data_IF_774966545732
#
_entry.id   IF_774966545732
#
_cell.length_a   1.000
_cell.length_b   1.000
_cell.length_c   1.000
_cell.angle_alpha   90.00
_cell.angle_beta   90.00
_cell.angle_gamma   90.00
#
_symmetry.space_group_name_H-M   'P 1'
#
loop_
_entity.id
_entity.type
_entity.pdbx_description
1 polymer ?
#
# COMPACT_ATOMS: atom_id res chain seq x y z
N UNK A 1 -27.33 -42.65 -64.52
CA UNK A 1 -27.50 -41.34 -63.63
C UNK A 1 -26.48 -42.01 -62.47
N UNK A 2 -24.97 -40.57 -62.75
CA UNK A 2 -24.30 -40.82 -62.15
C UNK A 2 -23.69 -39.71 -61.04
N UNK A 3 -23.88 -39.84 -59.85
CA UNK A 3 -24.29 -38.88 -58.86
C UNK A 3 -22.62 -38.50 -58.40
N UNK A 4 -21.98 -37.43 -58.31
CA UNK A 4 -20.80 -36.38 -57.94
C UNK A 4 -21.03 -36.02 -56.53
N UNK A 5 -20.20 -37.22 -55.84
CA UNK A 5 -20.13 -36.49 -54.85
C UNK A 5 -18.95 -35.46 -54.74
N UNK A 6 -19.09 -34.06 -54.22
CA UNK A 6 -18.43 -33.34 -53.68
C UNK A 6 -18.11 -33.47 -52.97
N UNK A 7 -17.02 -33.74 -52.26
CA UNK A 7 -16.17 -33.97 -50.92
C UNK A 7 -15.06 -32.21 -50.85
N UNK A 8 -15.71 -31.37 -49.96
CA UNK A 8 -15.19 -30.05 -49.79
C UNK A 8 -14.39 -30.34 -48.83
N UNK A 9 -12.83 -30.51 -49.12
CA UNK A 9 -11.76 -29.95 -47.69
C UNK A 9 -11.58 -28.63 -47.56
N UNK A 10 -12.32 -28.48 -46.47
CA UNK A 10 -11.58 -27.20 -45.62
C UNK A 10 -10.48 -27.57 -44.96
N UNK A 11 -9.36 -26.83 -45.64
CA UNK A 11 -8.40 -26.74 -45.30
C UNK A 11 -8.57 -25.28 -44.32
N UNK A 12 -8.30 -26.15 -43.11
CA UNK A 12 -8.21 -24.99 -41.67
C UNK A 12 -6.78 -24.12 -41.78
N UNK A 13 -6.73 -22.97 -42.36
CA UNK A 13 -5.09 -22.36 -42.01
C UNK A 13 -5.25 -21.73 -40.69
N UNK A 14 -4.70 -22.77 -40.05
CA UNK A 14 -3.83 -22.28 -38.84
C UNK A 14 -2.85 -21.20 -38.66
N UNK A 15 -2.77 -20.29 -38.86
CA UNK A 15 -1.96 -18.82 -38.95
C UNK A 15 -1.42 -19.05 -37.31
N UNK A 16 -0.02 -19.95 -37.54
CA UNK A 16 0.50 -19.84 -36.15
C UNK A 16 1.20 -18.48 -35.96
N UNK A 17 0.30 -17.69 -35.10
CA UNK A 17 0.68 -15.86 -34.90
C UNK A 17 2.53 -16.32 -34.50
N UNK A 18 3.58 -15.74 -34.84
CA UNK A 18 4.73 -15.94 -34.23
C UNK A 18 4.49 -15.58 -32.51
N UNK A 19 4.97 -16.67 -32.03
CA UNK A 19 5.13 -16.77 -30.07
C UNK A 19 6.71 -15.85 -30.08
N UNK A 20 5.94 -14.49 -29.91
CA UNK A 20 6.70 -12.98 -29.20
C UNK A 20 7.30 -13.94 -27.93
N UNK A 21 8.61 -13.50 -28.43
CA UNK A 21 10.10 -14.46 -27.97
C UNK A 21 9.68 -13.51 -26.09
N UNK A 22 9.75 -14.31 -25.49
CA UNK A 22 8.90 -13.91 -24.02
C UNK A 22 9.68 -13.34 -23.27
N UNK A 23 10.87 -12.61 -23.56
CA UNK A 23 11.99 -12.31 -22.39
C UNK A 23 12.56 -10.69 -22.53
N UNK A 24 11.86 -9.95 -22.96
CA UNK A 24 12.19 -8.67 -23.05
C UNK A 24 11.83 -7.28 -22.02
N UNK A 25 12.63 -7.82 -20.93
CA UNK A 25 12.28 -6.73 -19.72
C UNK A 25 11.69 -4.96 -20.34
N UNK A 26 10.41 -5.04 -19.64
CA UNK A 26 9.86 -3.93 -20.19
C UNK A 26 10.36 -2.85 -19.59
N UNK A 27 10.58 -1.90 -20.13
CA UNK A 27 11.06 -0.41 -19.07
C UNK A 27 9.77 0.54 -19.06
N UNK A 28 8.65 0.01 -18.14
CA UNK A 28 8.05 1.25 -17.54
C UNK A 28 7.64 2.07 -17.64
N UNK A 29 7.28 3.32 -18.18
CA UNK A 29 7.55 4.78 -18.12
C UNK A 29 6.59 4.93 -17.41
N UNK A 30 6.44 6.51 -17.14
CA UNK A 30 5.80 7.45 -16.62
C UNK A 30 4.43 7.34 -17.60
N UNK A 31 3.26 6.98 -17.17
CA UNK A 31 1.90 7.55 -18.54
C UNK A 31 1.45 5.95 -18.65
N UNK A 32 2.19 4.87 -19.07
CA UNK A 32 2.46 3.41 -18.78
C UNK A 32 0.77 2.65 -17.70
N UNK A 33 -0.21 2.06 -18.28
CA UNK A 33 -1.37 1.07 -17.96
C UNK A 33 -0.62 -0.40 -17.77
N UNK A 34 -0.50 -0.60 -16.33
CA UNK A 34 -0.73 -2.20 -16.16
C UNK A 34 -2.46 -2.42 -15.37
N UNK A 35 -2.23 -4.15 -15.83
CA UNK A 35 -3.65 -4.60 -14.79
C UNK A 35 -2.38 -5.36 -13.86
N UNK A 36 -3.10 -5.11 -12.67
CA UNK A 36 -2.19 -6.16 -11.59
C UNK A 36 -3.49 -6.30 -10.60
N UNK A 37 -4.10 -7.28 -9.98
CA UNK A 37 -5.03 -7.71 -8.79
C UNK A 37 -6.04 -7.30 -9.10
N UNK A 38 -6.78 -7.86 -8.76
CA UNK A 38 -8.13 -7.90 -8.84
C UNK A 38 -8.98 -7.40 -7.36
N UNK A 39 -9.83 -6.51 -7.37
CA UNK A 39 -10.80 -5.99 -6.13
C UNK A 39 -12.36 -5.57 -6.31
N UNK A 40 -13.06 -6.21 -5.77
CA UNK A 40 -14.29 -6.15 -5.91
C UNK A 40 -14.55 -7.28 -7.12
N UNK A 41 -13.89 -8.37 -7.25
CA UNK A 41 -14.66 -8.84 -8.55
C UNK A 41 -13.91 -8.22 -9.71
N UNK A 42 -13.29 -7.03 -9.94
CA UNK A 42 -12.86 -6.53 -11.43
C UNK A 42 -11.30 -6.24 -10.96
N UNK A 43 -10.21 -6.29 -12.27
CA UNK A 43 -8.91 -6.52 -12.43
C UNK A 43 -8.46 -4.52 -12.48
N UNK A 44 -7.92 -4.51 -11.69
CA UNK A 44 -7.45 -2.76 -11.35
C UNK A 44 -6.55 -2.99 -12.35
N UNK A 45 -6.83 -1.40 -12.85
CA UNK A 45 -6.01 -0.47 -13.73
C UNK A 45 -4.87 0.16 -12.91
N UNK A 46 -4.41 0.22 -13.13
CA UNK A 46 -2.95 1.37 -12.42
C UNK A 46 -2.09 2.08 -14.06
N UNK A 47 -1.80 3.29 -12.79
CA UNK A 47 -1.35 4.13 -14.33
C UNK A 47 0.25 4.42 -13.27
N UNK A 48 1.50 3.75 -14.46
CA UNK A 48 3.02 4.83 -13.57
C UNK A 48 2.45 6.54 -13.56
N UNK A 49 2.69 7.00 -12.62
CA UNK A 49 2.68 8.13 -12.26
C UNK A 49 3.65 8.66 -11.85
N UNK A 50 5.27 8.11 -11.89
CA UNK A 50 6.68 8.73 -11.30
C UNK A 50 7.44 6.99 -11.90
N UNK A 51 8.89 7.39 -12.13
CA UNK A 51 9.68 6.43 -12.06
C UNK A 51 10.82 7.29 -11.32
N UNK A 52 11.56 6.33 -10.46
CA UNK A 52 12.38 7.22 -9.03
C UNK A 52 13.56 5.17 -8.63
N UNK A 53 14.42 5.82 -7.39
CA UNK A 53 15.36 4.48 -7.20
C UNK A 53 14.30 3.51 -7.00
N UNK A 54 13.07 3.53 -6.09
CA UNK A 54 12.11 2.70 -5.81
C UNK A 54 11.42 1.81 -6.86
N UNK A 55 11.95 2.57 -8.59
CA UNK A 55 11.47 1.73 -9.60
C UNK A 55 10.06 2.61 -9.88
N UNK A 56 9.09 2.04 -10.61
CA UNK A 56 7.96 2.81 -11.58
C UNK A 56 7.02 2.55 -9.92
N UNK A 57 6.70 3.90 -9.73
CA UNK A 57 5.41 4.19 -8.87
C UNK A 57 3.79 4.29 -9.55
N UNK A 58 3.48 3.27 -9.45
CA UNK A 58 1.87 2.89 -10.22
C UNK A 58 0.94 3.30 -8.77
N UNK A 59 0.02 4.20 -9.25
CA UNK A 59 -1.03 4.53 -8.78
C UNK A 59 -2.62 4.32 -9.45
N UNK A 60 -3.41 3.36 -8.76
CA UNK A 60 -4.50 3.30 -9.28
C UNK A 60 -5.45 4.17 -10.09
N UNK A 61 -5.55 4.15 -11.28
CA UNK A 61 -5.97 5.01 -12.00
C UNK A 61 -7.54 5.55 -11.45
N UNK A 62 -8.22 5.01 -10.82
CA UNK A 62 -9.40 5.33 -10.30
C UNK A 62 -9.16 5.44 -8.43
N UNK A 63 -10.75 6.06 -8.02
CA UNK A 63 -10.77 5.48 -6.52
C UNK A 63 -11.62 4.46 -6.65
N UNK A 64 -11.03 2.95 -5.66
CA UNK A 64 -11.44 1.92 -5.76
C UNK A 64 -12.50 1.58 -4.71
N UNK A 65 -12.51 2.79 -3.69
CA UNK A 65 -13.87 3.04 -2.43
C UNK A 65 -13.84 4.62 -2.71
N UNK A 66 -15.15 4.91 -2.86
CA UNK A 66 -15.58 6.25 -3.25
C UNK A 66 -16.12 6.71 -1.69
N UNK A 67 -16.01 5.76 -0.63
CA UNK A 67 -16.45 6.11 1.16
C UNK A 67 -15.42 4.88 2.01
N UNK A 68 -14.49 5.81 2.73
CA UNK A 68 -13.88 4.82 3.49
C UNK A 68 -13.55 5.72 4.49
N UNK A 69 -13.31 5.60 6.18
CA UNK A 69 -12.61 6.00 7.06
C UNK A 69 -10.83 5.85 7.19
N UNK A 70 -10.53 6.92 7.53
CA UNK A 70 -9.27 6.67 7.02
C UNK A 70 -8.35 6.15 8.52
N UNK A 71 -9.55 6.72 9.71
CA UNK A 71 -9.10 5.29 11.27
C UNK A 71 -10.37 6.03 11.93
N UNK A 72 -10.85 4.88 13.01
CA UNK A 72 -11.53 4.66 13.61
C UNK A 72 -11.55 5.82 15.20
N UNK A 73 -12.71 6.01 15.57
CA UNK A 73 -12.47 6.82 16.83
C UNK A 73 -11.99 5.61 18.02
N UNK A 74 -11.20 6.26 19.40
CA UNK A 74 -10.66 4.87 19.76
C UNK A 74 -11.85 5.31 21.71
N UNK A 75 -12.99 6.05 21.16
CA UNK A 75 -13.06 6.04 22.79
C UNK A 75 -13.39 5.31 23.62
N UNK A 76 -13.83 4.13 23.18
CA UNK A 76 -14.16 3.10 23.78
C UNK A 76 -13.75 1.67 23.32
N UNK A 77 -12.50 1.97 22.67
CA UNK A 77 -12.09 1.01 22.08
C UNK A 77 -10.51 0.85 23.26
N UNK A 78 -10.32 -0.93 23.65
CA UNK A 78 -8.98 -1.18 24.61
C UNK A 78 -7.66 -0.62 23.09
N UNK A 79 -7.30 0.58 22.85
CA UNK A 79 -6.63 1.28 22.51
C UNK A 79 -5.09 1.00 22.99
N UNK A 80 -4.81 0.16 22.53
CA UNK A 80 -3.07 -0.54 22.76
C UNK A 80 -2.01 -0.03 22.44
N UNK A 81 -2.21 1.04 21.90
CA UNK A 81 -0.88 1.91 21.32
C UNK A 81 -0.88 3.20 22.37
N UNK A 82 0.67 3.35 22.69
CA UNK A 82 0.61 4.31 23.74
C UNK A 82 0.38 5.45 23.54
N UNK A 83 0.94 5.98 22.12
CA UNK A 83 0.82 6.99 21.93
C UNK A 83 -0.18 7.78 20.79
N UNK A 84 -1.28 7.03 20.81
CA UNK A 84 -3.08 6.96 20.08
C UNK A 84 -3.52 8.31 22.00
N UNK A 85 -3.03 7.72 22.87
CA UNK A 85 -3.67 8.68 24.04
C UNK A 85 -4.24 10.52 24.27
N UNK A 86 -4.71 11.01 22.80
CA UNK A 86 -4.89 11.87 23.09
C UNK A 86 -6.48 11.88 22.89
N UNK A 87 -7.25 12.91 23.69
CA UNK A 87 -8.47 13.35 23.82
C UNK A 87 -9.27 13.53 22.38
N UNK A 88 -8.31 14.32 21.71
CA UNK A 88 -9.06 14.42 19.89
C UNK A 88 -8.84 13.54 19.10
N UNK A 89 -8.33 12.14 19.34
CA UNK A 89 -7.74 10.91 18.60
C UNK A 89 -8.79 10.08 18.93
N UNK A 90 -9.30 10.60 20.08
CA UNK A 90 -10.26 9.59 20.55
C UNK A 90 -11.77 9.29 20.03
N UNK A 91 -11.68 10.69 19.73
CA UNK A 91 -13.25 12.06 19.21
C UNK A 91 -13.12 11.67 17.66
N UNK A 92 -12.11 11.75 17.16
CA UNK A 92 -12.15 11.87 15.51
C UNK A 92 -11.27 11.02 14.47
N UNK A 93 -10.07 10.06 15.32
CA UNK A 93 -9.68 9.46 14.64
C UNK A 93 -8.09 9.65 14.94
N UNK A 94 -7.22 9.42 14.73
CA UNK A 94 -5.37 9.35 14.54
C UNK A 94 -5.51 9.40 12.90
N UNK A 95 -4.24 10.59 12.39
CA UNK A 95 -4.18 10.81 11.47
C UNK A 95 -2.67 10.14 11.10
N UNK A 96 -2.37 9.96 12.07
CA UNK A 96 -0.79 8.73 12.31
C UNK A 96 -0.68 7.33 11.30
N UNK A 97 -0.19 7.76 9.99
CA UNK A 97 -0.41 6.68 8.89
C UNK A 97 0.10 5.11 9.64
N UNK A 98 1.37 5.09 10.33
CA UNK A 98 2.13 3.65 10.88
C UNK A 98 1.06 2.95 11.45
N UNK A 99 -0.35 3.59 12.04
CA UNK A 99 -1.15 3.10 12.83
C UNK A 99 -2.83 3.13 12.32
N UNK A 100 -2.97 3.62 11.86
CA UNK A 100 -3.83 3.72 10.69
C UNK A 100 -5.04 2.70 10.60
N UNK A 101 -6.24 2.40 10.25
CA UNK A 101 -6.69 1.53 9.98
C UNK A 101 -6.18 1.29 8.47
N UNK A 102 -6.46 2.09 7.88
CA UNK A 102 -6.25 2.33 5.92
C UNK A 102 -5.00 1.34 5.49
N UNK A 103 -3.86 2.00 6.66
CA UNK A 103 -2.72 1.36 6.47
C UNK A 103 -2.74 -0.50 6.62
N UNK A 104 -3.59 -0.76 7.68
CA UNK A 104 -3.88 -1.86 7.84
C UNK A 104 -4.58 -3.03 6.70
N UNK A 105 -5.82 -2.45 6.13
CA UNK A 105 -6.55 -2.97 5.57
C UNK A 105 -5.88 -3.33 3.78
N UNK A 106 -4.76 -1.89 3.33
CA UNK A 106 -3.97 -1.73 2.20
C UNK A 106 -3.00 -2.55 2.55
N UNK A 107 -2.42 -3.42 3.43
CA UNK A 107 -1.23 -4.21 3.43
C UNK A 107 -2.00 -5.46 3.72
N UNK A 108 -3.06 -5.72 4.36
CA UNK A 108 -3.46 -7.38 4.86
C UNK A 108 -3.96 -7.98 3.33
N UNK A 109 -3.59 -9.36 2.97
CA UNK A 109 -3.48 -10.44 2.29
C UNK A 109 -4.58 -11.26 2.65
N UNK A 110 -5.82 -11.28 4.17
CA UNK A 110 -6.22 -12.25 4.85
C UNK A 110 -7.50 -11.59 4.68
N UNK A 111 -8.62 -12.55 4.40
CA UNK A 111 -9.81 -12.16 4.47
C UNK A 111 -10.79 -11.78 5.78
N UNK A 112 -9.47 -11.46 7.05
CA UNK A 112 -10.14 -11.11 8.14
C UNK A 112 -8.66 -9.84 8.43
N UNK A 113 -8.91 -8.79 8.64
CA UNK A 113 -7.78 -7.74 8.62
C UNK A 113 -7.68 -7.60 10.32
N UNK A 114 -6.10 -7.95 10.32
CA UNK A 114 -5.51 -7.76 12.14
C UNK A 114 -5.23 -5.94 12.12
N UNK A 115 -6.07 -5.41 12.67
CA UNK A 115 -5.97 -4.23 13.20
C UNK A 115 -5.22 -3.72 14.24
N UNK A 116 -4.27 -3.00 13.88
CA UNK A 116 -3.51 -2.31 14.59
C UNK A 116 -3.96 -1.90 16.18
N UNK A 117 -2.90 -1.86 16.56
CA UNK A 117 -3.57 -1.22 18.24
C UNK A 117 -4.95 -1.84 18.64
N UNK A 118 -5.58 -2.80 17.76
CA UNK A 118 -6.78 -2.90 18.51
C UNK A 118 -7.79 -2.39 18.60
N UNK A 119 -7.84 -1.44 17.68
CA UNK A 119 -8.86 0.04 16.85
C UNK A 119 -9.52 -0.59 15.22
N UNK A 120 -10.42 -1.75 15.70
CA UNK A 120 -11.06 -1.69 14.62
C UNK A 120 -11.94 -0.76 13.80
N UNK A 121 -12.33 -0.71 12.24
CA UNK A 121 -12.90 0.80 12.32
C UNK A 121 -15.05 0.01 11.98
N UNK A 122 -15.23 -0.16 13.22
CA UNK A 122 -17.00 -0.90 13.43
C UNK A 122 -17.58 0.12 13.61
N UNK A 123 -18.78 -0.07 13.52
CA UNK A 123 -20.25 0.57 13.75
C UNK A 123 -19.94 1.62 15.16
N UNK A 124 -19.98 2.68 15.45
CA UNK A 124 -19.81 3.87 16.15
C UNK A 124 -18.72 4.42 16.29
N UNK A 125 -17.61 3.70 15.82
CA UNK A 125 -16.44 4.37 16.27
C UNK A 125 -16.07 4.57 14.40
N UNK A 126 -17.00 4.72 13.33
CA UNK A 126 -16.55 5.42 12.21
C UNK A 126 -18.36 6.39 11.63
N UNK A 127 -17.82 7.10 10.98
CA UNK A 127 -19.56 7.71 10.17
C UNK A 127 -20.20 6.39 10.03
N UNK A 128 -21.72 6.44 10.29
CA UNK A 128 -22.40 5.02 10.05
C UNK A 128 -23.18 5.19 8.96
N UNK A 129 -22.67 3.47 8.71
CA UNK A 129 -22.76 2.87 6.99
C UNK A 129 -21.20 2.95 6.51
N UNK A 130 -20.31 3.35 7.38
CA UNK A 130 -18.87 3.41 6.42
C UNK A 130 -18.19 2.49 7.19
N UNK A 131 -18.63 1.40 8.12
CA UNK A 131 -17.82 0.53 8.85
C UNK A 131 -17.12 -0.61 7.86
N UNK A 132 -15.86 -0.95 8.19
CA UNK A 132 -15.83 -1.80 7.40
C UNK A 132 -14.52 -3.10 7.89
N UNK A 133 -14.70 -3.03 9.22
CA UNK A 133 -13.94 -3.71 10.57
C UNK A 133 -13.99 -5.56 9.81
N UNK A 134 -15.06 -5.74 8.94
CA UNK A 134 -15.08 -7.27 8.62
C UNK A 134 -14.71 -7.19 7.18
N UNK A 135 -14.45 -6.55 6.81
CA UNK A 135 -13.72 -6.12 4.89
C UNK A 135 -12.79 -7.31 5.08
N UNK A 136 -12.68 -7.96 3.96
CA UNK A 136 -11.25 -8.37 3.32
C UNK A 136 -10.23 -7.67 3.23
N UNK A 137 -9.28 -7.89 3.33
CA UNK A 137 -7.93 -6.81 3.37
C UNK A 137 -7.58 -7.09 1.58
N UNK A 138 -7.52 -5.64 1.19
CA UNK A 138 -7.27 -5.18 0.36
C UNK A 138 -6.76 -5.69 -1.06
N UNK A 139 -5.60 -6.73 -0.48
CA UNK A 139 -4.46 -7.87 -1.14
C UNK A 139 -5.21 -9.25 -1.09
N UNK A 140 -6.61 -9.39 -0.20
CA UNK A 140 -6.62 -11.08 -0.42
C UNK A 140 -7.18 -11.70 -1.39
N UNK A 141 -7.91 -10.69 -2.50
CA UNK A 141 -8.07 -11.03 -3.45
C UNK A 141 -6.72 -11.35 -4.84
N UNK A 142 -5.66 -10.82 -4.52
CA UNK A 142 -4.61 -10.76 -5.19
C UNK A 142 -3.92 -11.77 -5.07
N UNK A 143 -3.48 -12.71 -6.71
CA UNK A 143 -2.68 -14.17 -6.26
C UNK A 143 -1.25 -13.71 -5.90
N UNK A 144 -0.23 -15.16 -5.57
CA UNK A 144 0.70 -14.89 -4.98
C UNK A 144 1.62 -14.14 -5.86
N UNK A 145 1.30 -14.14 -7.06
CA UNK A 145 2.13 -13.75 -8.73
C UNK A 145 1.90 -12.36 -8.56
N UNK A 146 0.63 -11.81 -8.67
CA UNK A 146 0.43 -10.39 -8.07
C UNK A 146 1.08 -9.55 -7.38
N UNK A 147 0.97 -10.00 -5.76
CA UNK A 147 1.67 -9.74 -4.82
C UNK A 147 2.95 -9.81 -4.16
N UNK A 148 3.70 -10.54 -5.49
CA UNK A 148 5.23 -10.21 -5.29
C UNK A 148 5.71 -9.53 -6.70
N UNK A 149 5.11 -9.13 -7.44
CA UNK A 149 4.68 -8.09 -8.50
C UNK A 149 4.81 -6.54 -7.54
N UNK A 150 4.14 -6.39 -6.05
CA UNK A 150 4.40 -5.43 -5.43
C UNK A 150 5.70 -5.48 -4.55
N UNK A 151 6.61 -4.55 -4.79
CA UNK A 151 7.85 -4.14 -4.22
C UNK A 151 7.61 -3.68 -2.71
N UNK A 152 7.83 -4.22 -1.37
CA UNK A 152 7.66 -3.47 -0.38
C UNK A 152 8.76 -2.55 -0.22
N UNK A 153 8.81 -1.53 0.55
CA UNK A 153 9.63 -0.22 -0.07
C UNK A 153 9.71 0.50 1.41
N UNK A 154 10.65 1.00 1.93
CA UNK A 154 10.44 2.10 2.83
C UNK A 154 10.84 3.36 2.75
N UNK A 155 9.47 3.95 3.23
CA UNK A 155 9.09 5.26 2.96
C UNK A 155 8.96 6.66 4.20
N UNK A 156 9.17 7.49 3.74
CA UNK A 156 9.27 8.91 4.94
C UNK A 156 7.50 8.97 4.86
N UNK A 157 7.25 9.13 6.14
CA UNK A 157 6.29 9.47 5.96
C UNK A 157 5.74 10.53 7.19
N UNK A 158 5.19 11.48 6.69
CA UNK A 158 5.04 12.66 7.34
C UNK A 158 4.42 12.49 9.15
N UNK A 159 4.43 13.09 9.93
CA UNK A 159 4.13 12.87 11.02
C UNK A 159 3.64 14.46 12.20
N UNK A 160 2.57 14.29 12.74
CA UNK A 160 2.48 15.48 13.53
C UNK A 160 3.50 15.90 13.81
N UNK A 161 2.84 17.45 14.82
CA UNK A 161 3.85 17.52 15.99
C UNK A 161 4.01 16.85 17.02
N UNK A 162 2.37 16.99 17.85
CA UNK A 162 1.85 16.26 18.61
C UNK A 162 2.60 14.58 18.85
N UNK A 163 2.57 13.82 17.48
CA UNK A 163 2.93 12.52 17.66
C UNK A 163 4.75 12.75 18.07
N UNK A 164 5.57 13.53 17.33
CA UNK A 164 7.16 14.10 17.52
C UNK A 164 7.16 14.72 18.89
N UNK A 165 6.37 15.19 19.91
CA UNK A 165 6.73 15.91 20.84
C UNK A 165 6.12 14.52 21.96
N UNK A 166 5.57 13.26 21.52
CA UNK A 166 5.13 12.80 22.61
C UNK A 166 6.73 11.09 22.55
N UNK A 167 7.81 11.62 21.68
CA UNK A 167 8.92 11.19 21.70
C UNK A 167 8.85 9.87 20.11
N UNK A 168 7.73 10.06 19.28
CA UNK A 168 8.18 8.50 18.31
C UNK A 168 8.99 9.13 17.39
N UNK A 169 9.71 10.21 17.18
CA UNK A 169 10.08 10.23 16.20
C UNK A 169 12.06 10.86 16.86
N UNK A 170 12.68 10.47 15.60
CA UNK A 170 14.18 10.35 16.04
C UNK A 170 14.51 11.77 15.77
N UNK A 171 14.32 12.37 14.97
CA UNK A 171 14.52 13.43 14.03
C UNK A 171 13.78 14.96 13.76
N UNK A 172 14.22 15.65 14.38
CA UNK A 172 13.55 16.86 14.11
C UNK A 172 12.67 17.56 13.31
N UNK A 173 12.21 17.99 12.72
CA UNK A 173 11.87 18.51 11.73
C UNK A 173 11.23 19.97 11.77
N UNK A 174 10.75 20.42 10.64
CA UNK A 174 9.18 21.74 10.44
C UNK A 174 8.19 21.25 10.33
N UNK A 175 7.08 21.96 10.86
CA UNK A 175 5.50 21.58 10.17
C UNK A 175 5.43 22.06 9.07
N UNK A 176 4.81 21.42 8.42
CA UNK A 176 4.11 21.50 6.92
C UNK A 176 3.56 22.74 7.20
N UNK A 177 3.25 23.60 6.03
CA UNK A 177 2.33 25.25 6.04
C UNK A 177 0.69 24.63 5.97
N UNK A 178 0.25 24.77 7.27
CA UNK A 178 -1.18 25.19 6.98
C UNK A 178 -2.08 25.42 6.08
N UNK A 179 -2.37 24.94 4.85
CA UNK A 179 -2.26 25.29 3.53
C UNK A 179 -2.89 24.10 2.19
N UNK A 180 -4.17 24.64 1.75
CA UNK A 180 -4.60 24.10 0.75
C UNK A 180 -3.83 24.12 -0.52
N UNK A 181 -2.77 24.59 -0.83
CA UNK A 181 -2.11 24.24 -2.06
C UNK A 181 -1.69 23.62 -2.31
N UNK A 182 -1.50 22.44 -3.45
CA UNK A 182 -0.44 21.60 -3.23
C UNK A 182 1.23 21.81 -3.49
N UNK A 183 1.56 22.76 -4.22
CA UNK A 183 2.83 23.39 -4.15
C UNK A 183 3.43 23.27 -2.64
N UNK A 184 2.43 24.54 -2.22
CA UNK A 184 3.29 25.55 -0.88
C UNK A 184 3.25 24.21 0.34
N UNK A 185 2.18 23.91 -0.01
CA UNK A 185 3.17 22.06 1.23
C UNK A 185 3.67 21.17 0.68
N UNK A 186 4.30 20.95 -0.10
CA UNK A 186 4.90 20.18 -0.83
C UNK A 186 6.35 20.65 -0.74
N UNK A 187 6.28 22.40 -1.07
CA UNK A 187 7.98 22.54 -0.46
C UNK A 187 8.10 22.63 0.87
N UNK A 188 7.38 22.78 1.71
CA UNK A 188 7.57 22.56 3.05
C UNK A 188 7.58 20.69 3.30
N UNK A 189 7.66 19.77 2.52
CA UNK A 189 7.83 18.27 2.84
C UNK A 189 9.01 18.19 3.67
N UNK A 190 10.17 18.55 2.83
CA UNK A 190 11.60 18.36 3.52
C UNK A 190 12.20 18.68 5.08
N UNK A 191 11.16 19.48 5.49
CA UNK A 191 11.38 20.24 6.51
C UNK A 191 10.20 19.74 7.95
N UNK A 192 9.58 19.22 6.91
CA UNK A 192 8.72 18.31 8.14
C UNK A 192 9.04 17.21 9.40
N UNK A 193 8.25 17.26 10.17
CA UNK A 193 8.35 16.16 11.10
C UNK A 193 8.52 14.72 10.68
N UNK A 194 8.80 13.39 10.74
CA UNK A 194 8.40 11.82 9.61
C UNK A 194 9.26 10.99 10.77
N UNK A 195 8.33 9.56 10.09
CA UNK A 195 9.35 8.62 10.40
C UNK A 195 9.07 7.61 9.14
N UNK A 196 10.05 6.49 9.17
CA UNK A 196 10.17 5.67 8.13
C UNK A 196 8.87 4.48 8.38
N UNK A 197 8.48 4.54 7.42
CA UNK A 197 7.50 3.34 7.46
C UNK A 197 7.07 2.45 6.39
N UNK A 198 7.69 0.95 6.07
CA UNK A 198 7.75 0.23 5.39
C UNK A 198 6.39 -0.22 5.21
N UNK A 199 5.99 -0.46 3.42
CA UNK A 199 4.51 -0.72 2.85
C UNK A 199 4.84 -1.58 1.40
N UNK A 200 3.94 -1.96 1.57
CA UNK A 200 3.63 -2.35 0.01
C UNK A 200 2.53 -1.61 -0.68
N UNK A 201 1.41 -1.31 -0.02
CA UNK A 201 0.48 -0.67 -0.67
C UNK A 201 0.07 0.31 0.19
N UNK A 202 0.09 1.74 -0.22
CA UNK A 202 0.32 2.96 0.46
C UNK A 202 -0.95 3.80 -0.19
N UNK A 203 -1.11 5.54 0.17
CA UNK A 203 -1.69 6.38 -0.57
C UNK A 203 -0.69 7.17 -0.51
N UNK A 204 -0.87 7.92 -1.86
CA UNK A 204 0.31 9.26 -1.77
C UNK A 204 0.48 10.10 -0.93
N UNK A 205 1.59 10.42 -0.67
CA UNK A 205 1.92 11.85 0.07
C UNK A 205 1.76 12.93 -0.90
N UNK A 206 1.88 14.26 -0.31
CA UNK A 206 1.90 15.31 -0.74
C UNK A 206 3.25 15.57 -1.44
N UNK A 207 3.92 15.03 -1.38
CA UNK A 207 5.42 15.32 -2.38
C UNK A 207 4.86 14.70 -3.78
N UNK A 208 4.40 13.43 -3.33
CA UNK A 208 4.31 12.57 -4.33
C UNK A 208 2.79 13.02 -5.58
N UNK A 209 2.00 13.45 -4.40
CA UNK A 209 1.12 14.15 -5.26
C UNK A 209 1.68 15.25 -6.08
N UNK A 210 2.18 16.05 -5.64
CA UNK A 210 3.15 17.34 -6.95
C UNK A 210 3.73 16.89 -7.50
N UNK A 211 4.42 15.33 -7.62
CA UNK A 211 5.25 14.75 -8.45
C UNK A 211 3.88 14.50 -9.82
N UNK A 212 2.91 13.77 -9.32
CA UNK A 212 1.80 13.52 -10.39
C UNK A 212 1.24 14.89 -11.16
N UNK A 213 0.89 15.70 -10.30
CA UNK A 213 0.37 16.99 -10.97
C UNK A 213 1.50 17.41 -11.58
N UNK A 214 2.88 17.83 -11.91
CA UNK A 214 3.26 18.13 -12.52
C UNK A 214 3.78 17.23 -13.72
N UNK A 215 3.98 15.79 -13.71
CA UNK A 215 4.09 14.99 -15.19
C UNK A 215 3.01 14.73 -15.68
N UNK A 216 1.71 14.98 -14.79
CA UNK A 216 0.67 14.18 -15.64
C UNK A 216 -0.68 14.99 -15.85
N UNK A 217 -0.05 16.55 -15.20
CA UNK A 217 -1.39 17.71 -15.37
C UNK A 217 -2.63 17.25 -14.56
N UNK A 218 -3.82 17.05 -14.64
CA UNK A 218 -5.22 16.92 -14.38
C UNK A 218 -5.38 15.59 -13.60
N UNK A 219 -4.47 14.25 -14.17
CA UNK A 219 -4.46 13.29 -13.60
C UNK A 219 -4.80 13.07 -11.91
N UNK A 220 -3.95 13.94 -11.14
CA UNK A 220 -4.00 14.02 -9.77
C UNK A 220 -6.02 14.16 -9.09
N UNK A 221 -6.38 14.71 -10.17
CA UNK A 221 -7.61 14.78 -9.73
C UNK A 221 -8.42 14.10 -10.03
N UNK A 222 -8.62 13.03 -8.71
CA UNK A 222 -9.46 11.18 -8.84
C UNK A 222 -10.69 11.35 -9.51
N UNK A 223 -10.80 10.51 -10.42
CA UNK A 223 -12.54 9.77 -11.10
C UNK A 223 -12.58 8.72 -9.65
N UNK A 224 -13.82 8.30 -9.43
CA UNK A 224 -14.22 7.48 -9.15
C UNK A 224 -15.57 6.49 -9.96
N UNK A 225 -15.50 4.90 -9.94
CA UNK A 225 -15.62 3.80 -11.03
C UNK A 225 -16.87 4.60 -12.26
N UNK A 226 -17.66 5.39 -12.09
CA UNK A 226 -18.65 6.04 -12.54
C UNK A 226 -18.34 7.49 -13.14
N UNK A 227 -17.20 7.51 -13.21
CA UNK A 227 -16.50 8.78 -13.78
C UNK A 227 -16.63 10.09 -13.26
N UNK A 228 -17.11 10.11 -12.49
CA UNK A 228 -16.76 11.23 -11.79
C UNK A 228 -16.25 11.92 -11.03
N UNK A 229 -15.65 13.09 -10.76
CA UNK A 229 -14.50 13.63 -9.78
C UNK A 229 -15.13 13.32 -8.67
N UNK A 230 -13.77 12.45 -7.47
CA UNK A 230 -14.46 12.38 -5.87
C UNK A 230 -12.78 12.66 -5.32
N UNK A 231 -13.39 12.86 -4.64
CA UNK A 231 -12.20 13.49 -3.14
C UNK A 231 -11.60 12.00 -2.82
N UNK A 232 -10.47 12.07 -2.03
CA UNK A 232 -9.87 10.98 -2.07
C UNK A 232 -8.41 11.06 -0.40
N UNK A 233 -8.34 10.16 0.10
CA UNK A 233 -7.41 10.53 1.61
C UNK A 233 -6.06 10.62 0.76
N UNK A 234 -4.77 11.26 0.89
CA UNK A 234 -3.72 11.26 1.30
C UNK A 234 -3.02 10.52 2.78
N UNK A 235 -2.02 10.19 2.47
CA UNK A 235 -1.20 9.85 4.05
C UNK A 235 -0.17 10.49 4.35
N UNK A 236 -0.55 12.09 3.99
CA UNK A 236 0.05 13.18 4.60
C UNK A 236 -0.96 14.10 5.70
N UNK A 237 -0.58 14.13 7.14
CA UNK A 237 -1.31 14.97 7.82
C UNK A 237 -1.64 16.22 7.80
N UNK A 238 -2.30 16.73 8.58
CA UNK A 238 -2.20 17.65 9.00
C UNK A 238 -1.28 18.43 10.46
N UNK A 239 -0.06 18.84 10.26
CA UNK A 239 0.99 18.58 11.12
C UNK A 239 0.93 19.46 12.58
N UNK A 240 0.32 20.35 12.74
CA UNK A 240 -0.23 21.35 14.02
C UNK A 240 -1.12 20.15 14.95
N UNK A 241 -1.76 19.33 14.51
CA UNK A 241 -3.10 18.48 15.45
C UNK A 241 -2.56 17.05 15.03
N UNK A 242 -3.24 16.04 16.16
CA UNK A 242 -3.01 14.63 15.76
C UNK A 242 -4.56 13.89 15.63
N UNK A 243 -5.22 14.79 14.86
CA UNK A 243 -6.59 14.43 14.57
C UNK A 243 -7.26 14.83 13.17
N UNK A 244 -6.53 15.57 12.04
CA UNK A 244 -6.85 15.80 10.56
C UNK A 244 -6.37 15.42 10.09
N UNK A 245 -7.00 14.75 9.13
CA UNK A 245 -5.78 14.22 7.91
C UNK A 245 -6.44 15.02 6.27
N UNK A 246 -5.32 15.05 5.87
CA UNK A 246 -5.37 15.68 4.50
C UNK A 246 -6.01 14.64 3.29
N UNK A 247 -6.83 15.41 2.22
CA UNK A 247 -7.64 14.83 1.11
C UNK A 247 -7.48 15.56 -0.31
N UNK A 248 -7.27 14.93 -0.76
CA UNK A 248 -7.89 15.90 -2.23
C UNK A 248 -9.01 16.10 -2.70
N UNK A 249 -9.83 17.63 -3.10
CA UNK A 249 -10.65 17.62 -3.55
C UNK A 249 -11.07 17.71 -4.83
N UNK A 250 -12.59 17.85 -5.15
CA UNK A 250 -13.25 17.41 -6.70
C UNK A 250 -12.58 18.45 -7.85
N UNK A 251 -11.84 19.63 -7.53
CA UNK A 251 -11.14 20.51 -7.91
C UNK A 251 -9.19 20.36 -7.61
N UNK A 252 -9.13 19.76 -7.16
CA UNK A 252 -7.65 19.35 -6.73
C UNK A 252 -6.91 20.15 -5.49
N UNK A 253 -7.98 20.69 -4.99
CA UNK A 253 -7.01 21.53 -3.66
C UNK A 253 -6.65 20.37 -2.67
N UNK A 254 -5.82 20.54 -1.49
CA UNK A 254 -5.72 19.33 -0.34
C UNK A 254 -6.81 20.29 0.64
N UNK A 255 -7.29 19.72 1.14
CA UNK A 255 -8.26 20.13 2.58
C UNK A 255 -7.74 19.02 3.41
N UNK A 256 -8.54 19.15 4.56
CA UNK A 256 -8.34 18.20 5.94
C UNK A 256 -9.92 17.66 6.06
N UNK A 257 -9.98 16.41 6.88
CA UNK A 257 -11.31 15.95 8.00
C UNK A 257 -10.71 15.43 8.97
N UNK A 258 -11.40 14.61 10.22
CA UNK A 258 -11.36 14.30 10.72
C UNK A 258 -11.22 12.86 10.01
N UNK A 259 -9.94 11.73 10.26
CA UNK A 259 -9.86 10.50 10.29
C UNK A 259 -11.23 9.26 9.99
N UNK A 260 -12.28 9.64 11.10
CA UNK A 260 -13.12 8.79 11.50
C UNK A 260 -14.39 8.77 10.23
N UNK A 261 -14.46 9.73 9.80
CA UNK A 261 -15.28 10.13 8.55
C UNK A 261 -15.24 9.61 7.02
N UNK A 262 -16.26 8.59 7.31
CA UNK A 262 -16.39 8.01 5.81
C UNK A 262 -16.80 8.94 4.46
N UNK A 263 -16.37 10.06 4.37
CA UNK A 263 -16.96 10.54 2.89
C UNK A 263 -16.03 10.71 2.05
N UNK A 264 -14.62 9.97 1.80
CA UNK A 264 -13.71 10.20 1.08
C UNK A 264 -13.30 9.24 0.50
N UNK A 265 -12.75 8.77 -0.87
CA UNK A 265 -11.80 7.32 -1.54
C UNK A 265 -11.30 6.87 -1.09
N UNK A 266 -10.82 6.15 -1.66
CA UNK A 266 -9.41 5.63 -1.85
C UNK A 266 -8.76 5.35 -2.70
N UNK A 267 -7.85 5.93 -3.38
CA UNK A 267 -6.84 5.72 -4.11
C UNK A 267 -5.59 5.21 -4.09
N UNK A 268 -5.19 4.15 -4.12
CA UNK A 268 -3.75 3.36 -3.76
C UNK A 268 -3.03 3.16 -4.32
N UNK A 269 -1.49 3.21 -3.97
CA UNK A 269 -0.41 3.16 -4.61
C UNK A 269 0.35 2.23 -4.74
N UNK A 270 1.46 1.59 -5.01
CA UNK A 270 2.42 0.41 -4.93
C UNK A 270 4.06 1.14 -6.03
N UNK A 271 4.97 0.38 -5.47
CA UNK A 271 6.17 0.38 -6.37
C UNK A 271 5.87 -1.37 -7.13
N UNK A 272 6.11 -1.18 -8.52
CA UNK A 272 5.98 -2.20 -9.28
C UNK A 272 7.48 -2.15 -9.02
N UNK A 273 7.89 -4.03 -8.59
CA UNK A 273 9.15 -4.66 -8.65
C UNK A 273 9.35 -5.25 -10.20
N UNK A 274 9.79 -4.14 -11.31
CA UNK A 274 9.95 -4.38 -12.35
C UNK A 274 11.30 -4.65 -12.85
N UNK A 275 12.26 -5.11 -12.08
CA UNK A 275 13.00 -6.22 -12.33
C UNK A 275 12.88 -7.29 -12.20
N UNK A 276 11.87 -8.56 -11.74
CA UNK A 276 11.40 -9.24 -12.09
C UNK A 276 9.86 -9.40 -12.66
N UNK A 277 9.30 -8.05 -13.19
CA UNK A 277 7.94 -8.18 -13.85
C UNK A 277 8.03 -7.81 -15.36
N UNK A 278 7.41 -9.38 -15.81
CA UNK A 278 7.53 -9.86 -17.40
C UNK A 278 6.23 -9.38 -18.09
N UNK A 279 6.39 -8.68 -19.15
CA UNK A 279 4.94 -8.15 -19.56
C UNK A 279 4.76 -9.47 -20.51
N UNK A 280 3.75 -10.24 -20.65
CA UNK A 280 3.13 -11.17 -21.52
C UNK A 280 2.39 -10.48 -22.75
N UNK A 281 1.49 -9.38 -22.18
CA UNK A 281 0.88 -8.64 -23.28
C UNK A 281 0.56 -7.46 -22.97
N UNK A 282 -0.65 -6.45 -24.42
CA UNK A 282 -0.47 -5.05 -24.09
C UNK A 282 0.40 -4.06 -24.69
N UNK A 283 0.21 -2.92 -24.60
CA UNK A 283 0.86 -2.06 -25.30
C UNK A 283 1.51 -0.82 -24.28
N UNK A 284 0.63 -0.71 -23.15
CA UNK A 284 0.70 0.19 -22.24
C UNK A 284 0.05 1.36 -21.85
N UNK A 285 -1.19 1.20 -23.42
CA UNK A 285 -2.51 2.37 -23.19
C UNK A 285 -3.38 1.93 -22.08
N UNK A 286 -4.05 2.87 -21.70
CA UNK A 286 -5.52 2.79 -20.78
C UNK A 286 -6.50 1.99 -21.72
N UNK A 287 -6.06 1.60 -22.99
CA UNK A 287 -7.59 0.89 -23.44
C UNK A 287 -6.68 -0.59 -23.82
N UNK A 288 -5.52 -1.00 -23.90
CA UNK A 288 -4.33 -1.80 -23.93
C UNK A 288 -3.27 -2.00 -22.87
N UNK A 289 -3.98 -1.81 -21.59
CA UNK A 289 -2.71 -1.77 -20.90
C UNK A 289 -2.07 -3.00 -20.64
N UNK A 290 -0.99 -2.80 -19.88
CA UNK A 290 0.59 -4.32 -19.69
C UNK A 290 0.03 -5.20 -19.03
N UNK A 291 0.00 -6.40 -19.21
CA UNK A 291 -0.68 -7.35 -18.57
C UNK A 291 0.62 -8.73 -18.16
N UNK A 292 1.16 -8.99 -17.15
CA UNK A 292 2.49 -9.44 -17.08
C UNK A 292 2.26 -10.54 -15.86
N UNK A 293 3.41 -11.36 -15.44
CA UNK A 293 4.03 -12.00 -14.48
C UNK A 293 4.95 -11.81 -13.67
N UNK A 294 5.50 -12.59 -12.45
CA UNK A 294 6.49 -12.30 -11.67
C UNK A 294 7.63 -13.51 -12.26
N UNK A 295 8.82 -13.35 -13.00
CA UNK A 295 9.59 -14.13 -13.25
C UNK A 295 11.01 -14.08 -12.52
N UNK A 296 11.57 -15.53 -11.70
CA UNK A 296 13.25 -15.53 -11.81
C UNK A 296 13.01 -14.28 -10.53
N UNK A 297 11.85 -14.49 -10.23
CA UNK A 297 12.32 -13.72 -8.16
C UNK A 297 12.88 -14.53 -7.57
N UNK A 298 13.90 -14.60 -6.81
CA UNK A 298 14.05 -15.36 -5.74
C UNK A 298 13.28 -15.51 -4.60
N UNK A 299 12.91 -16.93 -4.26
CA UNK A 299 11.66 -16.48 -3.57
C UNK A 299 13.02 -16.19 -2.04
N UNK A 300 12.40 -15.15 -1.77
CA UNK A 300 12.86 -14.57 -0.10
C UNK A 300 12.96 -15.87 0.66
N UNK A 301 14.38 -16.25 0.61
CA UNK A 301 14.45 -17.30 1.31
C UNK A 301 14.57 -16.60 3.31
N UNK A 302 13.95 -17.41 3.92
CA UNK A 302 13.99 -16.25 5.13
C UNK A 302 15.28 -17.54 5.65
N UNK A 303 16.76 -16.88 5.64
CA UNK A 303 17.50 -17.50 6.06
C UNK A 303 17.55 -17.87 8.12
N UNK A 304 17.28 -18.72 8.20
CA UNK A 304 17.51 -18.78 9.83
C UNK A 304 18.76 -19.37 10.11
N UNK A 305 19.81 -17.67 10.32
CA UNK A 305 21.07 -18.33 10.94
C UNK A 305 21.05 -18.68 12.28
N UNK A 306 21.14 -19.78 13.25
CA UNK A 306 21.75 -19.94 14.62
C UNK A 306 19.90 -20.36 14.97
N UNK A 307 19.58 -21.43 14.54
CA UNK A 307 18.41 -21.71 14.67
C UNK A 307 18.56 -22.29 16.41
N UNK A 308 18.54 -21.80 17.47
CA UNK A 308 18.47 -22.66 18.47
C UNK A 308 16.92 -23.67 19.00
N UNK A 309 17.55 -24.90 19.25
CA UNK A 309 16.97 -26.04 19.32
C UNK A 309 16.24 -26.16 20.99
N UNK A 310 14.91 -26.34 21.67
CA UNK A 310 14.96 -26.34 22.72
C UNK A 310 15.12 -28.10 23.04
N UNK A 311 15.94 -27.96 23.99
CA UNK A 311 16.12 -29.40 23.84
C UNK A 311 15.22 -30.32 25.17
N UNK A 312 14.34 -29.34 25.31
CA UNK A 312 13.26 -29.75 26.50
C UNK A 312 13.65 -29.80 27.94
N UNK A 313 15.19 -28.95 28.46
CA UNK A 313 15.39 -28.80 29.48
C UNK A 313 15.33 -27.75 29.81
N UNK A 314 14.84 -26.69 28.93
CA UNK A 314 14.44 -25.21 29.34
C UNK A 314 16.35 -24.65 28.54
N UNK A 315 17.05 -25.43 28.11
CA UNK A 315 17.91 -24.98 27.69
C UNK A 315 17.92 -25.24 26.04
N UNK A 316 18.41 -24.02 25.21
CA UNK A 316 18.65 -23.81 23.49
C UNK A 316 20.21 -24.11 23.31
N UNK A 317 20.27 -24.93 22.13
CA UNK A 317 21.53 -25.14 21.61
C UNK A 317 21.02 -24.93 20.12
N UNK A 318 22.21 -24.08 19.88
CA UNK A 318 22.41 -23.99 18.32
C UNK A 318 22.42 -24.66 17.80
N UNK A 319 22.04 -25.12 16.59
CA UNK A 319 21.90 -26.09 15.26
C UNK A 319 22.95 -25.29 14.32
N UNK A 320 24.32 -25.78 14.87
CA UNK A 320 25.41 -25.03 13.64
C UNK A 320 25.18 -25.73 12.35
N UNK A 321 24.57 -26.90 12.15
CA UNK A 321 24.13 -27.61 10.82
C UNK A 321 23.29 -26.75 10.02
N UNK A 322 22.89 -26.14 10.35
CA UNK A 322 21.64 -25.39 9.56
C UNK A 322 21.81 -23.92 9.67
N UNK A 323 21.98 -22.97 8.42
CA UNK A 323 22.31 -21.93 8.30
C UNK A 323 21.01 -20.82 8.52
N UNK A 324 20.28 -20.39 9.47
CA UNK A 324 19.53 -20.01 9.90
C UNK A 324 18.90 -18.71 10.62
N UNK A 325 19.20 -17.94 9.35
CA UNK A 325 19.67 -15.91 9.42
C UNK A 325 18.16 -15.84 9.27
N UNK A 326 17.40 -15.23 10.76
CA UNK A 326 16.28 -14.06 10.83
C UNK A 326 16.85 -12.66 10.79
N UNK A 327 16.82 -12.12 9.98
CA UNK A 327 16.80 -10.62 10.15
C UNK A 327 15.38 -10.04 10.62
N UNK A 328 15.13 -9.88 11.39
CA UNK A 328 13.84 -9.37 11.81
C UNK A 328 14.93 -7.71 11.82
N UNK A 329 13.87 -6.78 11.35
CA UNK A 329 13.39 -5.73 11.42
C UNK A 329 14.24 -4.81 12.58
N UNK A 330 14.56 -3.66 12.45
CA UNK A 330 15.15 -3.15 13.79
C UNK A 330 14.24 -3.12 14.81
N UNK A 331 13.96 -3.57 15.97
CA UNK A 331 12.81 -3.21 16.82
C UNK A 331 13.76 -1.89 17.78
N UNK A 332 13.20 -1.05 18.20
CA UNK A 332 13.89 0.15 19.06
C UNK A 332 13.00 -0.14 20.46
N UNK A 333 13.48 -0.14 21.30
CA UNK A 333 13.11 -0.14 22.61
C UNK A 333 12.52 1.58 22.80
N UNK A 334 11.86 1.57 23.86
CA UNK A 334 11.60 2.58 24.44
C UNK A 334 13.05 3.50 25.53
N UNK A 335 13.59 3.16 25.87
CA UNK A 335 14.75 3.55 26.16
C UNK A 335 16.10 4.03 25.22
N UNK A 336 16.15 3.61 23.67
CA UNK A 336 17.27 3.76 23.41
C UNK A 336 18.37 2.65 23.08
N UNK A 337 18.23 1.81 24.43
CA UNK A 337 18.91 0.79 24.66
C UNK A 337 18.60 -0.69 24.02
N UNK A 338 19.02 -1.21 23.13
CA UNK A 338 19.20 -3.05 22.35
C UNK A 338 19.01 -3.34 23.84
N UNK A 339 17.64 -3.86 23.48
CA UNK A 339 17.64 -5.23 24.97
C UNK A 339 16.80 -6.15 23.83
N UNK A 340 18.13 -7.36 23.33
CA UNK A 340 17.57 -8.35 22.37
C UNK A 340 16.36 -9.06 23.45
N UNK A 341 15.29 -8.61 22.91
CA UNK A 341 14.15 -9.88 23.27
C UNK A 341 14.33 -10.95 22.56
N UNK A 342 14.29 -11.96 23.51
CA UNK A 342 13.71 -13.10 23.39
C UNK A 342 12.93 -13.33 22.67
N UNK A 343 12.33 -13.67 20.95
CA UNK A 343 11.31 -13.88 20.86
C UNK A 343 11.67 -15.14 20.40
N UNK A 344 10.62 -16.51 20.97
CA UNK A 344 10.26 -17.62 20.94
C UNK A 344 9.85 -17.67 19.66
N UNK A 345 10.76 -18.27 18.59
CA UNK A 345 10.01 -18.42 17.19
C UNK A 345 10.11 -19.85 17.05
N UNK A 346 9.14 -20.45 16.92
CA UNK A 346 7.98 -21.63 16.19
C UNK A 346 8.51 -21.99 15.09
N UNK A 347 8.95 -23.11 14.78
CA UNK A 347 9.51 -23.71 13.69
C UNK A 347 8.25 -24.29 13.38
N UNK A 348 7.68 -24.84 12.71
CA UNK A 348 6.26 -25.57 12.22
C UNK A 348 6.92 -25.93 11.58
N UNK A 349 7.52 -27.57 11.35
CA UNK A 349 8.02 -27.96 9.99
C UNK A 349 6.60 -28.74 9.81
N UNK A 350 6.25 -28.86 8.57
CA UNK A 350 5.01 -29.33 7.58
C UNK A 350 5.74 -31.13 7.43
#
# INVERSE_FOLDING_TARGET
MLSILLSAVMMLCMTVLPAKSADAKINIKIGDYIRLGTYNNESVLWRCVNVDDNGPLMLSDRVLEDYMPYDAMTSDNADTCSHRRSGYRSKYGSNHWRDSNMRSWLNSEDNTVTWLCGNPPKAGYVTSGHEYDKKAGFLSDFTQDEISAIKTVTQRSIVSHPEYSAGYIDEPGLDLPYNTNIDTVADGYENAYYENITDKVFLLDVKQLNTVKQKLGSYYIAKNKAGQSWNYWLRTPITDCNHDMRYVDLRGNIWRDAPYKGYYGVRPAFYLDAEYYTVLQGKGTESEPYVGTVKNKPQESISLSGAERDTGDGNWDVDTDKNIQLTLGEFYSKDGKYSNPTIPVYVIQK
#
